data_IF_788803434539
#
_entry.id   IF_788803434539
#
_cell.length_a   1.000
_cell.length_b   1.000
_cell.length_c   1.000
_cell.angle_alpha   90.00
_cell.angle_beta   90.00
_cell.angle_gamma   90.00
#
_symmetry.space_group_name_H-M   'P 1'
#
loop_
_entity.id
_entity.type
_entity.pdbx_description
1 polymer ?
#
# COMPACT_ATOMS: atom_id res chain seq x y z
N UNK A 1 4.23 -3.62 14.55
CA UNK A 1 5.79 -2.41 14.32
C UNK A 1 6.86 -3.22 14.76
N UNK A 2 7.97 -2.34 13.91
CA UNK A 2 9.56 -2.36 14.10
C UNK A 2 9.96 -1.12 14.57
N UNK A 3 11.19 -0.81 14.70
CA UNK A 3 11.62 0.69 15.17
C UNK A 3 13.07 -0.02 14.27
N UNK A 4 13.64 0.83 13.79
CA UNK A 4 15.38 1.35 12.96
C UNK A 4 16.19 1.38 14.04
N UNK A 5 17.45 0.79 13.67
CA UNK A 5 18.45 1.65 14.46
C UNK A 5 18.56 2.96 15.48
N UNK A 6 18.25 4.03 14.46
CA UNK A 6 18.01 5.08 15.30
C UNK A 6 16.18 5.29 16.25
N UNK A 7 15.57 4.48 16.01
CA UNK A 7 14.53 4.88 16.92
C UNK A 7 13.61 4.93 15.95
N UNK A 8 13.77 5.12 14.96
CA UNK A 8 12.54 5.82 14.22
C UNK A 8 11.37 4.83 13.78
N UNK A 9 10.22 4.70 13.71
CA UNK A 9 9.17 3.86 13.18
C UNK A 9 9.51 3.26 11.43
N UNK A 10 9.39 1.77 11.69
CA UNK A 10 9.39 0.84 10.66
C UNK A 10 7.91 0.75 10.52
N UNK A 11 6.89 1.52 10.04
CA UNK A 11 5.95 1.03 9.73
C UNK A 11 5.21 1.41 8.56
N UNK A 12 3.29 1.06 8.43
CA UNK A 12 2.90 1.43 6.96
C UNK A 12 3.81 1.23 6.03
N UNK A 13 4.19 1.91 5.20
CA UNK A 13 4.90 1.94 3.48
C UNK A 13 5.89 1.20 3.95
N UNK A 14 6.97 2.11 4.82
CA UNK A 14 8.04 1.08 5.10
C UNK A 14 7.99 -0.30 5.42
N UNK A 15 7.12 -0.53 6.22
CA UNK A 15 6.91 -2.02 6.45
C UNK A 15 6.93 -2.98 5.45
N UNK A 16 6.01 -2.54 4.93
CA UNK A 16 5.56 -3.27 3.38
C UNK A 16 6.92 -3.01 2.69
N UNK A 17 7.78 -1.87 2.39
CA UNK A 17 8.80 -2.08 1.33
C UNK A 17 10.22 -3.20 2.05
N UNK A 18 9.74 -3.06 3.30
CA UNK A 18 11.11 -4.08 4.05
C UNK A 18 10.41 -5.41 3.92
N UNK A 19 9.23 -5.64 3.98
CA UNK A 19 8.73 -7.03 3.98
C UNK A 19 9.01 -7.43 2.24
N UNK A 20 8.64 -6.46 1.60
CA UNK A 20 8.50 -6.93 -0.40
C UNK A 20 9.89 -7.05 -0.40
N UNK A 21 11.20 -6.45 -0.32
CA UNK A 21 12.76 -6.53 -0.57
C UNK A 21 12.76 -7.82 0.03
N UNK A 22 12.54 -8.27 1.56
CA UNK A 22 12.71 -9.88 1.87
C UNK A 22 11.80 -10.76 0.69
N UNK A 23 10.80 -10.45 0.57
CA UNK A 23 10.00 -11.68 -0.28
C UNK A 23 10.47 -11.81 -1.97
N UNK A 24 10.98 -10.26 -2.42
CA UNK A 24 11.61 -10.48 -3.52
C UNK A 24 13.14 -11.31 -4.02
N UNK A 25 13.70 -11.63 -2.64
CA UNK A 25 15.30 -11.96 -3.05
C UNK A 25 14.77 -13.72 -3.06
N UNK A 26 15.24 -13.96 -4.31
CA UNK A 26 15.12 -15.35 -5.25
C UNK A 26 13.74 -14.89 -5.84
N UNK A 27 12.88 -14.44 -6.03
CA UNK A 27 11.48 -14.36 -6.90
C UNK A 27 11.80 -13.53 -7.96
N UNK A 28 12.40 -13.18 -8.54
CA UNK A 28 13.01 -12.06 -9.49
C UNK A 28 11.50 -11.58 -10.26
N UNK A 29 10.83 -10.30 -10.26
CA UNK A 29 9.57 -10.29 -11.43
C UNK A 29 8.51 -10.64 -10.13
N UNK A 30 8.75 -10.91 -9.39
CA UNK A 30 7.81 -11.15 -8.31
C UNK A 30 6.39 -10.42 -8.23
N UNK A 31 5.18 -10.73 -7.79
CA UNK A 31 4.54 -10.18 -7.47
C UNK A 31 3.87 -9.36 -5.90
N UNK A 32 3.91 -8.56 -5.58
CA UNK A 32 3.67 -8.17 -3.77
C UNK A 32 2.04 -7.59 -4.30
N UNK A 33 1.08 -8.38 -3.61
CA UNK A 33 -0.03 -8.06 -3.53
C UNK A 33 -0.34 -6.47 -2.26
N UNK A 34 -0.73 -5.91 -2.25
CA UNK A 34 -0.76 -4.73 -1.14
C UNK A 34 -2.55 -4.23 -0.68
N UNK A 35 -2.47 -3.62 0.42
CA UNK A 35 -4.00 -2.99 0.33
C UNK A 35 -3.87 -1.75 -0.68
N UNK A 36 -4.96 -1.28 -0.32
CA UNK A 36 -5.44 0.05 -1.43
C UNK A 36 -4.73 1.64 -1.57
N UNK A 37 -4.53 1.49 0.21
CA UNK A 37 -3.89 2.75 0.57
C UNK A 37 -2.33 3.04 0.71
N UNK A 38 -1.43 1.98 -0.36
CA UNK A 38 -0.13 2.11 0.06
C UNK A 38 0.42 3.39 -1.36
N UNK A 39 1.28 4.29 -1.05
CA UNK A 39 1.51 5.31 -1.81
C UNK A 39 2.36 5.19 -2.81
N UNK A 40 2.29 6.01 -4.04
CA UNK A 40 3.50 5.85 -4.84
C UNK A 40 4.31 5.56 -5.40
N UNK A 41 5.30 6.20 -3.89
CA UNK A 41 6.84 5.70 -3.60
C UNK A 41 7.13 4.61 -3.44
N UNK A 42 5.97 3.97 -2.70
CA UNK A 42 6.05 2.18 -2.59
C UNK A 42 6.20 1.38 -3.94
N UNK A 43 5.11 1.81 -4.62
CA UNK A 43 4.91 1.11 -5.79
C UNK A 43 6.23 1.23 -6.61
N UNK A 44 6.27 2.87 -6.96
CA UNK A 44 7.93 2.97 -7.54
C UNK A 44 9.56 1.90 -6.83
N UNK A 45 9.56 2.31 -5.51
CA UNK A 45 10.39 1.26 -4.90
C UNK A 45 10.52 -0.12 -5.54
N UNK A 46 9.21 -0.86 -5.35
CA UNK A 46 9.17 -2.43 -5.38
C UNK A 46 8.88 -2.38 -7.10
N UNK A 47 8.71 -1.51 -7.96
CA UNK A 47 8.86 -1.95 -9.34
C UNK A 47 10.03 -1.20 -10.10
N UNK A 48 10.63 -0.27 -9.86
CA UNK A 48 12.35 0.16 -9.69
C UNK A 48 13.54 0.09 -9.35
N UNK A 49 13.33 -0.08 -7.92
CA UNK A 49 14.49 -0.70 -7.03
C UNK A 49 14.78 -1.98 -7.02
N UNK A 50 13.49 -2.61 -6.36
CA UNK A 50 13.40 -4.11 -6.24
C UNK A 50 13.44 -5.14 -8.00
N UNK A 51 13.22 -4.36 -8.92
CA UNK A 51 12.68 -5.03 -10.01
C UNK A 51 11.32 -5.70 -9.69
N UNK A 52 10.10 -5.54 -8.78
CA UNK A 52 9.41 -6.79 -8.50
C UNK A 52 8.28 -5.99 -9.78
N UNK A 53 6.71 -6.59 -9.36
CA UNK A 53 5.35 -5.62 -9.65
C UNK A 53 4.91 -5.84 -8.71
N UNK A 54 4.21 -4.60 -8.74
CA UNK A 54 3.13 -4.00 -7.23
C UNK A 54 1.93 -4.04 -8.02
N UNK A 55 1.07 -4.72 -7.06
CA UNK A 55 -0.66 -5.10 -7.12
C UNK A 55 -1.32 -4.27 -6.21
N UNK A 56 -1.77 -3.15 -6.10
CA UNK A 56 -2.99 -2.91 -5.07
C UNK A 56 -4.40 -3.44 -5.37
N UNK A 57 -4.65 -4.00 -4.01
CA UNK A 57 -6.23 -4.81 -4.15
C UNK A 57 -7.39 -3.70 -2.97
N UNK A 58 -8.47 -4.53 -2.69
CA UNK A 58 -9.08 -3.92 -1.48
C UNK A 58 -8.58 -4.44 -0.39
N UNK A 59 -8.23 -2.94 0.70
CA UNK A 59 -8.41 -3.30 1.91
C UNK A 59 -8.96 -4.67 2.84
N UNK A 60 -8.05 -5.21 3.89
CA UNK A 60 -8.69 -6.33 4.42
C UNK A 60 -7.54 -7.54 3.95
N UNK A 61 -7.08 -7.87 5.51
CA UNK A 61 -6.12 -9.30 5.12
C UNK A 61 -6.41 -10.11 4.65
N UNK A 62 -7.53 -10.84 4.37
CA UNK A 62 -8.12 -11.81 3.74
C UNK A 62 -8.77 -11.21 2.18
N UNK A 63 -8.63 -10.39 1.83
CA UNK A 63 -8.68 -9.92 0.50
C UNK A 63 -7.54 -9.76 -0.12
N UNK A 64 -6.30 -9.38 -0.14
CA UNK A 64 -4.76 -9.50 -0.22
C UNK A 64 -4.52 -10.54 -0.43
N UNK A 65 -4.51 -11.56 0.90
CA UNK A 65 -4.23 -13.01 0.69
C UNK A 65 -4.95 -13.54 -0.17
N UNK A 66 -6.33 -13.68 -0.35
CA UNK A 66 -6.96 -14.46 -1.54
C UNK A 66 -6.39 -13.61 -2.81
N UNK A 67 -6.39 -12.85 -2.94
CA UNK A 67 -5.95 -12.22 -4.34
C UNK A 67 -4.20 -12.93 -4.81
N UNK A 68 -3.86 -13.37 -3.85
CA UNK A 68 -2.11 -13.64 -3.50
C UNK A 68 -2.02 -15.12 -4.18
N UNK A 69 -3.01 -15.95 -3.62
CA UNK A 69 -3.35 -17.26 -3.88
C UNK A 69 -3.95 -17.48 -5.47
N UNK A 70 -4.75 -16.45 -5.97
CA UNK A 70 -5.85 -16.73 -7.19
C UNK A 70 -4.45 -16.23 -8.26
N UNK A 71 -3.64 -15.46 -7.86
CA UNK A 71 -2.35 -14.91 -8.61
C UNK A 71 -1.40 -16.10 -8.94
N UNK A 72 -0.83 -17.28 -7.65
CA UNK A 72 -0.31 -17.80 -7.68
C UNK A 72 -0.65 -19.24 -8.55
N UNK A 73 -2.51 -19.26 -8.53
CA UNK A 73 -2.98 -20.35 -9.29
C UNK A 73 -3.23 -20.19 -10.72
N UNK A 74 -2.99 -18.65 -11.15
CA UNK A 74 -2.81 -18.48 -12.54
C UNK A 74 -1.67 -18.50 -13.29
N UNK A 75 -0.24 -19.02 -12.02
CA UNK A 75 1.14 -19.28 -12.68
C UNK A 75 1.67 -17.68 -12.56
N UNK A 76 1.09 -16.50 -11.93
CA UNK A 76 1.90 -15.65 -11.67
C UNK A 76 2.38 -15.56 -10.14
N UNK A 77 3.93 -15.45 -10.31
CA UNK A 77 4.98 -15.89 -9.44
C UNK A 77 4.32 -14.54 -8.24
N UNK A 78 3.65 -14.96 -7.06
CA UNK A 78 3.32 -13.81 -5.90
C UNK A 78 3.90 -14.40 -4.46
N UNK A 79 5.31 -14.16 -4.28
CA UNK A 79 5.64 -14.52 -3.21
C UNK A 79 5.22 -14.09 -1.49
N UNK A 80 4.26 -12.85 -1.94
CA UNK A 80 3.49 -11.64 -0.59
C UNK A 80 2.53 -10.78 -0.37
N UNK A 81 1.96 -11.12 0.13
CA UNK A 81 0.54 -10.73 0.15
C UNK A 81 0.81 -9.72 1.86
N UNK A 82 0.65 -8.36 1.69
CA UNK A 82 0.59 -7.67 3.17
C UNK A 82 -0.25 -6.21 2.61
N UNK A 83 -0.72 -5.86 3.92
CA UNK A 83 -1.15 -4.78 3.99
C UNK A 83 -0.69 -3.22 5.13
N UNK A 84 -0.77 -2.26 4.87
CA UNK A 84 -0.01 -1.25 5.72
C UNK A 84 -0.44 -1.28 6.62
N UNK A 85 -1.26 -2.28 7.30
CA UNK A 85 -1.66 -2.38 8.88
C UNK A 85 -0.53 -3.48 9.26
N UNK A 86 0.03 -4.19 8.79
CA UNK A 86 1.16 -4.73 9.11
C UNK A 86 0.79 -6.22 9.31
N UNK A 87 -0.08 -6.81 8.46
CA UNK A 87 -0.88 -8.22 8.38
C UNK A 87 0.21 -8.75 7.20
N UNK A 88 0.33 -9.97 7.13
CA UNK A 88 1.27 -10.12 6.15
C UNK A 88 1.64 -11.75 5.70
N UNK A 89 1.54 -12.41 5.10
CA UNK A 89 1.17 -13.45 4.29
C UNK A 89 2.53 -13.79 3.23
N UNK A 90 3.50 -15.06 3.45
CA UNK A 90 4.35 -15.22 2.60
C UNK A 90 4.05 -16.17 1.89
N UNK A 91 4.21 -16.42 0.65
CA UNK A 91 4.08 -17.87 0.04
C UNK A 91 4.86 -19.10 0.70
N UNK A 92 5.76 -18.99 0.87
CA UNK A 92 6.97 -19.74 1.82
C UNK A 92 6.22 -20.37 3.32
N UNK A 93 5.56 -19.75 3.44
CA UNK A 93 4.92 -20.04 4.93
C UNK A 93 3.28 -20.27 4.70
N UNK A 94 2.74 -20.69 3.34
CA UNK A 94 1.52 -21.15 3.11
C UNK A 94 0.71 -20.08 3.48
N UNK A 95 0.93 -19.01 2.73
CA UNK A 95 -0.12 -18.00 3.10
C UNK A 95 -1.05 -17.34 4.02
N UNK A 96 -0.39 -17.99 5.00
CA UNK A 96 -0.97 -18.09 6.66
C UNK A 96 -0.45 -16.05 7.02
N UNK A 97 -1.77 -15.34 7.45
CA UNK A 97 -1.19 -14.28 8.00
C UNK A 97 -0.62 -14.44 9.57
N UNK A 98 0.57 -14.36 9.69
CA UNK A 98 1.68 -14.55 10.38
C UNK A 98 2.34 -13.35 10.53
N UNK A 99 2.40 -12.59 11.83
CA UNK A 99 2.88 -11.78 12.03
C UNK A 99 4.71 -11.89 12.76
N UNK A 100 4.30 -13.18 13.48
CA UNK A 100 5.69 -13.84 13.79
C UNK A 100 6.65 -14.51 13.04
N UNK A 101 6.03 -14.87 12.04
CA UNK A 101 7.05 -15.36 10.77
C UNK A 101 7.51 -14.25 9.99
N UNK A 102 6.79 -13.16 9.91
CA UNK A 102 7.75 -11.89 9.20
C UNK A 102 8.56 -11.36 10.16
N UNK A 103 8.09 -11.30 10.86
CA UNK A 103 9.37 -10.33 12.72
C UNK A 103 10.63 -11.44 12.60
N UNK A 104 10.47 -12.33 12.33
CA UNK A 104 11.66 -13.68 12.96
C UNK A 104 12.74 -13.22 10.95
N UNK A 105 11.84 -13.10 10.00
CA UNK A 105 12.37 -12.88 8.61
C UNK A 105 13.38 -11.35 8.88
N UNK A 106 12.70 -10.64 9.18
CA UNK A 106 13.03 -9.33 9.37
C UNK A 106 14.66 -9.00 10.09
N UNK A 107 13.84 -10.10 11.39
CA UNK A 107 15.50 -10.07 12.05
C UNK A 107 16.79 -10.93 11.98
N UNK A 108 16.20 -12.04 10.77
CA UNK A 108 17.55 -12.58 9.60
C UNK A 108 17.85 -11.91 9.20
N UNK A 109 17.04 -10.98 7.91
CA UNK A 109 17.86 -9.91 7.60
C UNK A 109 18.30 -9.04 7.90
N UNK A 110 18.31 -8.58 9.06
CA UNK A 110 18.67 -7.31 9.87
C UNK A 110 20.24 -8.08 10.43
N UNK A 111 20.64 -9.11 10.62
CA UNK A 111 21.63 -9.77 11.29
C UNK A 111 22.26 -10.18 9.74
N UNK A 112 21.82 -10.46 8.79
CA UNK A 112 22.65 -11.09 7.43
C UNK A 112 23.29 -9.09 7.08
N UNK A 113 22.89 -8.18 6.91
CA UNK A 113 22.85 -7.12 6.66
C UNK A 113 24.07 -6.63 7.50
N UNK A 114 23.95 -6.66 8.79
CA UNK A 114 24.76 -6.56 10.32
C UNK A 114 26.21 -6.87 9.81
N UNK A 115 26.19 -8.48 9.34
CA UNK A 115 27.46 -8.71 9.36
C UNK A 115 28.32 -8.34 8.16
N UNK A 116 27.61 -7.81 6.68
CA UNK A 116 28.23 -7.09 5.48
C UNK A 116 28.83 -5.74 6.34
N UNK A 117 28.42 -5.22 7.72
CA UNK A 117 28.43 -3.70 7.95
C UNK A 117 27.36 -2.66 7.80
N UNK A 118 26.30 -2.98 7.39
CA UNK A 118 24.91 -2.83 6.55
C UNK A 118 23.87 -2.91 8.03
N UNK A 119 23.37 -1.48 7.93
CA UNK A 119 21.74 -1.64 9.06
C UNK A 119 20.56 -1.46 8.53
N UNK A 120 19.68 -2.11 8.94
CA UNK A 120 18.26 -2.50 8.00
C UNK A 120 17.70 -1.54 7.20
N UNK A 121 17.76 -0.39 7.67
CA UNK A 121 17.15 0.77 6.91
C UNK A 121 17.59 1.23 5.73
N UNK A 122 18.94 1.01 5.74
CA UNK A 122 19.58 0.72 4.14
C UNK A 122 18.84 0.07 3.11
N UNK A 123 17.92 -0.81 3.60
CA UNK A 123 17.37 -1.48 2.82
C UNK A 123 16.18 -0.57 2.26
N UNK A 124 15.68 0.10 2.39
CA UNK A 124 14.63 1.18 1.89
C UNK A 124 14.93 2.53 1.96
N UNK A 125 16.26 2.68 1.56
CA UNK A 125 16.66 4.10 1.90
C UNK A 125 16.71 5.08 0.61
N UNK A 126 16.03 4.04 -0.62
CA UNK A 126 15.47 4.74 -1.74
C UNK A 126 14.26 5.04 -1.81
N UNK A 127 13.15 4.21 -0.78
CA UNK A 127 11.68 4.72 -0.48
C UNK A 127 11.42 6.21 -0.38
N UNK A 128 10.70 6.19 -1.38
CA UNK A 128 10.28 8.01 -1.20
C UNK A 128 8.45 7.91 -0.62
N UNK A 129 8.97 8.66 0.44
CA UNK A 129 7.85 8.97 1.31
C UNK A 129 7.20 10.21 1.32
N UNK A 130 5.77 10.39 1.35
CA UNK A 130 4.98 11.42 1.04
C UNK A 130 5.16 12.63 2.14
N UNK A 131 5.92 13.83 1.81
CA UNK A 131 6.31 15.16 2.45
C UNK A 131 5.06 15.10 3.31
N UNK A 132 3.51 14.79 2.75
CA UNK A 132 2.29 14.88 3.90
C UNK A 132 1.47 14.26 3.80
N UNK A 133 0.57 13.80 4.63
CA UNK A 133 -0.21 12.68 4.95
C UNK A 133 -1.14 12.69 5.64
N UNK A 134 -2.98 12.20 5.24
CA UNK A 134 -3.98 12.56 5.66
C UNK A 134 -4.81 11.50 5.44
N UNK A 135 -5.65 11.17 7.03
CA UNK A 135 -6.51 10.24 6.95
C UNK A 135 -7.78 11.01 7.58
N UNK A 136 -9.03 11.55 6.68
CA UNK A 136 -10.39 12.14 7.03
C UNK A 136 -11.11 10.80 6.59
N UNK A 137 -12.30 10.64 7.69
CA UNK A 137 -13.04 9.69 7.82
C UNK A 137 -14.39 10.62 7.80
N UNK A 138 -15.33 10.94 6.64
CA UNK A 138 -16.80 11.11 6.89
C UNK A 138 -17.70 10.04 6.90
N UNK A 139 -18.71 10.82 7.81
CA UNK A 139 -19.65 10.00 8.56
C UNK A 139 -20.78 10.34 7.72
N UNK A 140 -21.25 9.15 7.00
CA UNK A 140 -23.08 9.08 6.11
C UNK A 140 -23.93 8.88 6.69
N UNK A 141 -24.73 9.72 6.88
CA UNK A 141 -25.93 10.13 7.46
C UNK A 141 -27.25 9.20 6.96
N UNK A 142 -27.29 9.10 5.87
CA UNK A 142 -28.00 8.82 4.91
C UNK A 142 -28.43 6.97 5.63
N UNK A 143 -29.72 6.15 5.45
CA UNK A 143 -30.34 5.38 6.34
C UNK A 143 -29.31 3.71 5.12
N UNK A 144 -29.96 3.72 3.82
CA UNK A 144 -28.99 3.13 2.89
C UNK A 144 -27.35 3.97 3.10
N UNK A 145 -26.87 3.69 3.19
CA UNK A 145 -25.31 4.37 3.48
C UNK A 145 -24.17 3.62 2.07
N UNK A 146 -24.53 2.58 2.24
CA UNK A 146 -23.97 1.88 0.48
C UNK A 146 -24.32 2.52 -1.06
N UNK A 147 -25.81 2.35 -1.19
CA UNK A 147 -26.13 3.19 -1.92
C UNK A 147 -25.65 4.31 -2.09
N UNK A 148 -25.39 5.44 -0.87
CA UNK A 148 -25.20 6.70 -0.90
C UNK A 148 -23.66 6.79 -1.12
N UNK A 149 -22.44 5.67 -0.66
CA UNK A 149 -21.36 5.99 -0.64
C UNK A 149 -21.29 5.49 -2.15
N UNK A 150 -21.56 4.49 -2.59
CA UNK A 150 -21.32 4.20 -4.20
C UNK A 150 -21.60 5.30 -5.38
N UNK A 151 -22.90 5.98 -4.85
CA UNK A 151 -23.46 7.21 -5.73
C UNK A 151 -22.52 8.15 -5.77
N UNK A 152 -21.34 8.45 -4.57
CA UNK A 152 -20.70 9.33 -4.77
C UNK A 152 -19.60 9.36 -5.06
N UNK A 153 -19.37 7.96 -4.79
CA UNK A 153 -17.75 7.68 -5.62
C UNK A 153 -17.91 7.54 -7.31
N UNK A 154 -19.00 7.56 -7.64
CA UNK A 154 -19.55 7.08 -9.22
C UNK A 154 -19.35 8.99 -9.85
N UNK A 155 -19.88 9.54 -8.70
CA UNK A 155 -19.81 11.12 -9.16
C UNK A 155 -18.53 11.60 -9.07
N UNK A 156 -17.82 11.50 -7.93
CA UNK A 156 -16.59 12.03 -7.81
C UNK A 156 -15.64 11.08 -9.09
N UNK A 157 -15.91 10.23 -9.37
CA UNK A 157 -14.60 9.47 -10.38
C UNK A 157 -15.19 10.25 -11.97
N UNK A 158 -16.34 10.66 -12.26
CA UNK A 158 -17.00 11.91 -13.31
C UNK A 158 -16.24 13.24 -13.18
N UNK A 159 -15.96 14.02 -12.06
CA UNK A 159 -16.03 14.94 -11.46
C UNK A 159 -14.59 15.10 -11.92
N UNK A 160 -13.43 13.64 -11.40
CA UNK A 160 -12.03 13.82 -11.55
C UNK A 160 -11.69 13.38 -13.00
N UNK A 161 -12.63 13.07 -13.75
CA UNK A 161 -12.12 12.65 -14.90
C UNK A 161 -12.39 14.17 -16.10
N UNK A 162 -13.18 15.08 -15.32
CA UNK A 162 -13.29 16.54 -16.18
C UNK A 162 -12.15 17.75 -15.60
N UNK A 163 -11.56 17.14 -14.62
CA UNK A 163 -10.36 18.14 -13.56
C UNK A 163 -8.81 18.06 -14.87
N UNK A 164 -8.68 19.02 -15.37
CA UNK A 164 -7.04 19.15 -15.88
C UNK A 164 -6.04 18.94 -14.43
N UNK A 165 -5.10 17.80 -14.93
CA UNK A 165 -4.16 17.91 -13.79
C UNK A 165 -4.29 16.71 -13.05
N UNK A 166 -5.78 16.19 -13.22
CA UNK A 166 -6.27 15.20 -12.18
C UNK A 166 -6.29 13.62 -13.16
N UNK A 167 -5.72 12.47 -12.86
CA UNK A 167 -5.83 10.88 -13.13
C UNK A 167 -6.14 9.92 -12.43
N UNK A 168 -7.61 9.69 -12.80
CA UNK A 168 -8.16 8.32 -12.22
C UNK A 168 -7.46 7.20 -12.09
N UNK A 169 -6.85 6.77 -11.42
CA UNK A 169 -6.07 5.29 -11.30
C UNK A 169 -6.62 4.21 -11.74
N UNK A 170 -6.14 3.38 -12.99
CA UNK A 170 -6.39 2.44 -13.83
C UNK A 170 -6.02 1.28 -12.94
N UNK A 171 -4.95 1.02 -11.88
CA UNK A 171 -4.92 0.08 -11.28
C UNK A 171 -5.70 -0.01 -9.75
N UNK A 172 -6.72 0.88 -9.81
CA UNK A 172 -7.36 1.07 -8.81
C UNK A 172 -8.74 -0.33 -8.40
N UNK A 173 -8.68 -0.80 -7.74
CA UNK A 173 -9.65 -2.02 -7.11
C UNK A 173 -10.47 -1.49 -6.18
N UNK A 174 -10.62 -0.47 -5.42
CA UNK A 174 -11.48 0.03 -4.44
C UNK A 174 -12.00 1.33 -4.39
N UNK A 175 -13.14 1.92 -3.77
CA UNK A 175 -13.78 3.11 -4.10
C UNK A 175 -12.89 3.96 -5.37
N UNK A 176 -12.64 5.36 -5.52
CA UNK A 176 -11.76 6.00 -6.08
C UNK A 176 -10.95 6.40 -5.57
N UNK A 177 -9.61 6.31 -6.62
CA UNK A 177 -7.85 6.55 -6.54
C UNK A 177 -8.04 7.46 -7.37
N UNK A 178 -7.42 8.92 -7.42
CA UNK A 178 -7.12 9.66 -8.10
C UNK A 178 -5.57 10.45 -7.82
N UNK A 179 -4.83 10.68 -8.98
CA UNK A 179 -3.48 11.39 -9.03
C UNK A 179 -3.79 12.83 -9.51
N UNK A 180 -3.28 13.71 -8.95
CA UNK A 180 -2.72 14.94 -9.28
C UNK A 180 -1.56 15.44 -9.66
N UNK A 181 -1.41 16.22 -10.24
CA UNK A 181 0.02 16.66 -10.85
C UNK A 181 0.39 18.07 -9.47
N UNK A 182 1.88 18.58 -10.25
CA UNK A 182 2.64 19.15 -9.01
C UNK A 182 1.51 20.52 -9.10
N UNK A 183 0.79 21.14 -10.14
CA UNK A 183 0.48 22.36 -10.17
C UNK A 183 -0.85 22.06 -9.12
N UNK A 184 -1.94 21.08 -8.94
CA UNK A 184 -2.45 20.60 -8.20
C UNK A 184 -2.48 20.10 -7.05
N UNK A 185 -0.91 19.87 -6.55
CA UNK A 185 -0.63 19.34 -5.12
C UNK A 185 0.43 18.21 -5.24
N UNK A 186 0.53 17.85 -6.23
CA UNK A 186 1.41 16.76 -6.89
C UNK A 186 1.02 15.01 -5.55
N UNK A 187 0.43 14.91 -6.02
CA UNK A 187 -0.20 13.42 -5.02
C UNK A 187 -1.41 12.63 -5.41
N UNK A 188 -1.99 12.26 -4.68
CA UNK A 188 -3.21 11.54 -4.60
C UNK A 188 -4.15 11.49 -3.48
N UNK A 189 -5.26 11.12 -3.69
CA UNK A 189 -6.09 10.78 -3.12
C UNK A 189 -7.22 9.29 -3.09
N UNK A 190 -7.13 8.88 -2.18
CA UNK A 190 -8.65 7.67 -2.20
C UNK A 190 -9.30 7.66 -1.22
N UNK A 191 -10.69 7.95 -1.98
CA UNK A 191 -11.98 8.08 -1.38
C UNK A 191 -12.14 6.33 -1.35
N UNK A 192 -13.56 5.62 -0.22
CA UNK A 192 -13.85 4.69 -0.45
C UNK A 192 -14.68 4.41 0.51
N UNK A 193 -15.71 3.17 0.70
CA UNK A 193 -16.62 3.03 1.15
C UNK A 193 -16.38 2.02 1.95
N UNK A 194 -16.57 2.25 3.71
CA UNK A 194 -16.68 1.39 4.87
C UNK A 194 -17.19 -0.12 4.51
N UNK A 195 -17.00 -1.47 4.63
CA UNK A 195 -17.42 -2.54 4.31
C UNK A 195 -18.47 -2.60 5.63
N UNK A 196 -18.17 -1.60 6.58
CA UNK A 196 -19.52 -2.07 7.97
C UNK A 196 -19.67 -1.15 8.59
N UNK A 197 -19.41 -0.02 8.38
CA UNK A 197 -19.86 1.46 9.28
C UNK A 197 -20.13 2.33 8.27
N UNK A 198 -21.35 2.98 8.16
CA UNK A 198 -21.61 4.11 7.72
C UNK A 198 -20.52 5.60 7.61
N UNK A 199 -19.54 5.18 6.97
CA UNK A 199 -18.53 6.22 7.00
C UNK A 199 -17.33 6.00 5.63
N UNK A 200 -17.09 6.71 5.08
CA UNK A 200 -16.08 6.69 4.15
C UNK A 200 -14.88 7.64 4.34
N UNK A 201 -13.65 6.40 4.42
CA UNK A 201 -12.54 7.28 4.50
C UNK A 201 -11.97 7.77 3.49
N UNK A 202 -10.95 9.11 3.43
CA UNK A 202 -10.31 9.53 2.52
C UNK A 202 -9.17 9.71 2.51
N UNK A 203 -8.10 8.88 2.08
CA UNK A 203 -6.47 8.80 2.55
C UNK A 203 -6.20 9.95 1.57
N UNK A 204 -5.51 11.27 1.83
CA UNK A 204 -4.59 12.00 0.91
C UNK A 204 -3.35 11.64 1.27
N UNK A 205 -2.40 11.92 0.38
CA UNK A 205 -0.69 12.08 0.44
C UNK A 205 -0.20 13.39 -0.67
N UNK A 206 0.57 13.87 -0.56
CA UNK A 206 1.29 15.07 -1.39
C UNK A 206 2.83 14.75 -1.12
N UNK A 207 3.90 15.30 -2.35
CA UNK A 207 4.61 15.47 -2.15
C UNK A 207 4.66 17.20 -2.35
N UNK A 208 3.83 18.05 -2.06
CA UNK A 208 4.31 19.57 -2.06
C UNK A 208 3.25 19.86 -0.49
N UNK A 209 4.37 20.81 -0.08
CA UNK A 209 3.75 21.71 1.27
C UNK A 209 2.03 22.39 1.03
N UNK A 210 1.57 21.96 2.12
CA UNK A 210 0.38 22.28 2.10
C UNK A 210 -0.89 21.32 1.02
N UNK A 211 0.17 20.57 0.46
CA UNK A 211 -0.81 19.86 -0.78
C UNK A 211 -2.03 19.05 -0.47
N UNK A 212 -2.03 18.36 1.04
CA UNK A 212 -3.29 17.46 1.69
C UNK A 212 -4.49 18.86 2.32
N UNK A 213 -4.13 20.18 1.81
CA UNK A 213 -5.50 20.82 2.54
C UNK A 213 -6.25 21.38 1.05
#
# INVERSE_FOLDING_TARGET
GAVDSKGNEINRNRLVAVAAAIALEGNDGGMIVTDSITSSGLKQFIENDLGGKHYRYRRGYKNVIDKALELNAQGINCPLAIETSGHAAMRENYFLDDGAYLCTKIIIKAAQMRKEGKELDELTASLKEPLESTEIRYKILEKDFRACGEKIIADLTKYAEEQDGWCVADDNREGVRVSFDRDNGDGWFLLRLSVHDPIMPLNVESDSEGGVK
#
